data_IF_042766479686
#
_entry.id   IF_042766479686
#
_cell.length_a   1.000
_cell.length_b   1.000
_cell.length_c   1.000
_cell.angle_alpha   90.00
_cell.angle_beta   90.00
_cell.angle_gamma   90.00
#
_symmetry.space_group_name_H-M   'P 1'
#
loop_
_entity.id
_entity.type
_entity.pdbx_description
1 polymer ?
#
# COMPACT_ATOMS: atom_id res chain seq x y z
N UNK A 1 -2.37 -16.24 -0.01
CA UNK A 1 -3.54 -15.02 -0.21
C UNK A 1 -3.72 -13.84 0.52
N UNK A 2 -2.77 -12.74 0.37
CA UNK A 2 -2.50 -11.67 1.42
C UNK A 2 -4.04 -10.51 0.26
N UNK A 3 -4.69 -10.19 1.23
CA UNK A 3 -5.59 -9.11 1.15
C UNK A 3 -5.58 -7.84 1.79
N UNK A 4 -5.41 -6.58 1.58
CA UNK A 4 -5.56 -5.26 2.13
C UNK A 4 -6.62 -4.73 1.93
N UNK A 5 -7.90 -4.69 2.95
CA UNK A 5 -9.02 -3.43 2.58
C UNK A 5 -8.52 -2.14 3.07
N UNK A 6 -9.41 -1.36 2.07
CA UNK A 6 -9.12 0.15 3.12
C UNK A 6 -8.06 0.93 3.51
N UNK A 7 -6.94 0.37 3.26
CA UNK A 7 -5.96 0.65 4.23
C UNK A 7 -5.42 2.37 3.92
N UNK A 8 -5.04 2.65 5.36
CA UNK A 8 -4.97 4.54 5.44
C UNK A 8 -4.21 4.76 5.99
N UNK A 9 -3.21 5.18 6.22
CA UNK A 9 -1.58 5.93 6.65
C UNK A 9 -1.31 7.34 6.98
N UNK A 10 -1.20 7.26 7.99
CA UNK A 10 -0.66 9.05 8.42
C UNK A 10 0.98 9.11 8.95
N UNK A 11 1.17 10.15 8.41
CA UNK A 11 2.89 10.15 9.13
C UNK A 11 2.51 11.78 9.59
N UNK A 12 2.12 11.61 11.14
CA UNK A 12 1.93 13.02 11.43
C UNK A 12 0.52 13.62 10.95
N UNK A 13 0.39 14.80 10.46
CA UNK A 13 -1.24 15.51 9.86
C UNK A 13 -0.81 15.05 8.61
N UNK A 14 -0.05 13.97 7.91
CA UNK A 14 -0.20 14.13 6.70
C UNK A 14 -0.62 12.68 5.76
N UNK A 15 -1.34 12.68 5.23
CA UNK A 15 -1.83 11.42 4.60
C UNK A 15 -1.17 10.77 3.77
N UNK A 16 -0.45 9.91 3.99
CA UNK A 16 0.07 8.80 2.44
C UNK A 16 -0.73 7.64 2.22
N UNK A 17 -1.37 6.93 2.72
CA UNK A 17 -2.24 5.91 1.83
C UNK A 17 -3.91 6.37 1.94
N UNK A 18 -4.39 6.12 1.36
CA UNK A 18 -6.10 6.87 1.35
C UNK A 18 -6.76 5.92 0.59
N UNK A 19 -7.75 5.11 1.02
CA UNK A 19 -7.92 3.69 1.32
C UNK A 19 -7.68 3.09 0.36
N UNK A 20 -6.82 2.16 0.41
CA UNK A 20 -5.96 1.49 -0.81
C UNK A 20 -6.52 -0.23 -0.01
N UNK A 21 -7.01 -0.60 -1.70
CA UNK A 21 -7.31 -2.24 -1.31
C UNK A 21 -5.91 -2.80 -2.42
N UNK A 22 -5.33 -3.89 -1.81
CA UNK A 22 -4.65 -5.05 -2.63
C UNK A 22 -4.94 -6.11 -1.94
N UNK A 23 -4.79 -6.85 -3.38
CA UNK A 23 -5.20 -8.26 -3.15
C UNK A 23 -3.94 -8.79 -3.81
N UNK A 24 -3.21 -9.98 -2.93
CA UNK A 24 -2.53 -11.02 -4.12
C UNK A 24 -2.93 -12.41 -3.74
N UNK A 25 -2.67 -13.18 -4.40
CA UNK A 25 -3.02 -14.71 -4.71
C UNK A 25 -2.01 -15.32 -4.49
N UNK A 26 -1.75 -16.99 -4.29
CA UNK A 26 -0.64 -17.33 -4.00
C UNK A 26 0.40 -18.32 -4.94
N UNK A 27 1.44 -17.13 -5.27
CA UNK A 27 2.47 -17.30 -6.57
C UNK A 27 2.46 -16.57 -7.37
N UNK A 28 1.56 -15.41 -6.74
CA UNK A 28 1.56 -14.13 -7.88
C UNK A 28 3.50 -13.36 -6.90
N UNK A 29 4.02 -12.70 -7.89
CA UNK A 29 5.18 -11.61 -7.90
C UNK A 29 4.58 -10.59 -8.45
N UNK A 30 4.51 -9.48 -7.81
CA UNK A 30 3.47 -8.03 -8.50
C UNK A 30 4.47 -6.98 -7.95
N UNK A 31 4.68 -6.20 -8.53
CA UNK A 31 5.51 -4.67 -8.29
C UNK A 31 4.87 -2.89 -8.02
N UNK A 32 4.88 -2.61 -7.55
CA UNK A 32 4.13 -1.03 -6.77
C UNK A 32 5.26 -0.17 -7.59
N UNK A 33 4.30 0.61 -8.43
CA UNK A 33 5.13 1.70 -9.26
C UNK A 33 4.94 3.00 -8.88
N UNK A 34 5.35 4.28 -8.89
CA UNK A 34 5.02 5.37 -8.55
C UNK A 34 5.92 6.43 -8.24
N UNK A 35 6.03 7.55 -8.44
CA UNK A 35 6.89 8.74 -8.23
C UNK A 35 7.16 8.24 -6.43
N UNK A 36 8.35 9.24 -6.42
CA UNK A 36 8.84 9.23 -4.68
C UNK A 36 7.60 10.20 -4.15
N UNK A 37 7.62 9.54 -2.75
CA UNK A 37 6.63 9.65 -1.96
C UNK A 37 5.43 9.24 -2.00
N UNK A 38 5.12 8.45 -2.91
CA UNK A 38 3.02 8.04 -3.38
C UNK A 38 2.87 6.46 -2.17
N UNK A 39 3.55 7.11 -1.34
CA UNK A 39 3.01 5.66 -0.63
C UNK A 39 3.73 4.28 -0.69
N UNK A 40 4.83 3.91 -1.76
CA UNK A 40 4.75 2.61 -2.40
C UNK A 40 5.47 2.23 -0.99
N UNK A 41 6.32 2.86 0.14
CA UNK A 41 7.40 1.84 0.95
C UNK A 41 6.38 1.94 1.83
N UNK A 42 5.12 2.72 2.13
CA UNK A 42 4.05 2.80 3.17
C UNK A 42 3.35 1.16 3.01
N UNK A 43 2.93 0.87 1.74
CA UNK A 43 2.08 -0.13 1.38
C UNK A 43 2.81 -1.39 1.94
N UNK A 44 3.92 -1.18 1.74
CA UNK A 44 4.83 -3.05 2.13
C UNK A 44 5.35 -2.71 3.50
N UNK A 45 5.10 -1.66 4.47
CA UNK A 45 5.46 -1.09 5.79
C UNK A 45 3.99 -1.51 7.15
N UNK A 46 3.31 -1.18 6.33
CA UNK A 46 1.69 -1.34 6.78
C UNK A 46 1.27 -2.79 7.55
#
# INVERSE_FOLDING_TARGET
>A
MLELEEIETFYGNSQVLFGVDLQINKGEVITLLGRNGMGKTTVVRS
#
